data_IF_408802042513
#
_entry.id   IF_408802042513
#
_cell.length_a   1.000
_cell.length_b   1.000
_cell.length_c   1.000
_cell.angle_alpha   90.00
_cell.angle_beta   90.00
_cell.angle_gamma   90.00
#
_symmetry.space_group_name_H-M   'P 1'
#
loop_
_entity.id
_entity.type
_entity.pdbx_description
1 polymer ?
#
# COMPACT_ATOMS: atom_id res chain seq x y z
N UNK A 1 -10.66 23.94 10.78
CA UNK A 1 -10.99 22.61 10.87
C UNK A 1 -9.24 22.37 10.15
N UNK A 2 -8.28 21.97 11.77
CA UNK A 2 -6.79 22.03 11.13
C UNK A 2 -6.82 20.08 11.02
N UNK A 3 -6.38 20.09 9.48
CA UNK A 3 -6.55 18.52 9.22
C UNK A 3 -5.15 18.16 10.13
N UNK A 4 -5.05 17.03 10.73
CA UNK A 4 -4.28 15.90 11.53
C UNK A 4 -2.91 16.00 10.64
N UNK A 5 -1.82 16.24 11.46
CA UNK A 5 -0.61 16.35 10.94
C UNK A 5 -0.55 14.94 10.19
N UNK A 6 -0.11 15.03 8.48
CA UNK A 6 -0.41 13.86 8.17
C UNK A 6 1.55 13.05 8.18
N UNK A 7 1.80 12.13 8.58
CA UNK A 7 2.75 11.48 9.11
C UNK A 7 3.53 11.00 7.61
N UNK A 8 4.85 11.23 7.73
CA UNK A 8 5.23 10.84 6.64
C UNK A 8 6.02 9.47 6.89
N UNK A 9 5.87 8.46 6.58
CA UNK A 9 6.22 7.09 7.33
C UNK A 9 6.83 5.81 6.26
N UNK A 10 7.86 5.48 6.12
CA UNK A 10 8.51 4.30 5.13
C UNK A 10 8.45 3.46 5.96
N UNK A 11 7.51 2.17 5.16
CA UNK A 11 7.28 0.72 5.69
C UNK A 11 8.11 -0.22 4.95
N UNK A 12 9.29 -0.62 5.08
CA UNK A 12 10.19 -1.37 4.59
C UNK A 12 9.69 -3.14 5.08
N UNK A 13 8.32 -3.44 4.01
CA UNK A 13 7.80 -4.83 4.36
C UNK A 13 8.19 -6.11 3.65
N UNK A 14 8.98 -5.48 2.51
CA UNK A 14 10.03 -6.27 1.66
C UNK A 14 10.23 -7.25 2.09
N UNK A 15 10.19 -8.37 2.83
CA UNK A 15 10.28 -9.51 3.73
C UNK A 15 9.39 -10.14 4.10
N UNK A 16 8.34 -8.96 4.78
CA UNK A 16 6.54 -9.46 4.66
C UNK A 16 5.85 -10.20 3.84
N UNK A 17 6.03 -11.52 3.67
CA UNK A 17 5.45 -12.78 3.16
C UNK A 17 3.58 -12.74 3.86
N UNK A 18 2.83 -12.31 3.41
CA UNK A 18 1.82 -12.90 4.22
C UNK A 18 0.39 -13.64 2.67
N UNK A 19 -0.20 -14.27 3.24
CA UNK A 19 -1.63 -14.80 2.47
C UNK A 19 -2.38 -13.23 2.05
N UNK A 20 -2.50 -12.79 3.03
CA UNK A 20 -3.30 -11.84 3.08
C UNK A 20 -3.36 -10.23 3.94
N UNK A 21 -3.41 -9.30 3.15
CA UNK A 21 -2.55 -8.16 3.35
C UNK A 21 -3.67 -6.62 3.28
N UNK A 22 -4.05 -6.06 4.12
CA UNK A 22 -4.38 -4.42 3.68
C UNK A 22 -3.11 -3.65 4.00
N UNK A 23 -3.25 -3.19 2.69
CA UNK A 23 -2.10 -1.70 2.53
C UNK A 23 -2.50 -0.63 2.45
N UNK A 24 -2.28 0.00 3.35
CA UNK A 24 -2.43 1.77 3.32
C UNK A 24 -1.61 2.74 3.63
N UNK A 25 -1.59 3.50 2.78
CA UNK A 25 -0.80 4.94 2.83
C UNK A 25 -1.61 5.98 3.17
N UNK A 26 -1.45 6.85 3.92
CA UNK A 26 -2.18 7.79 4.61
C UNK A 26 -0.86 9.10 4.71
N UNK A 27 -1.12 9.97 3.71
CA UNK A 27 0.32 11.26 3.60
C UNK A 27 1.22 11.14 2.92
N UNK A 28 2.59 10.60 2.77
CA UNK A 28 3.78 10.41 1.96
C UNK A 28 3.92 8.68 2.43
N UNK A 29 4.62 7.79 1.81
CA UNK A 29 5.30 6.85 2.31
C UNK A 29 5.05 5.79 0.67
N UNK A 30 5.96 5.05 1.44
CA UNK A 30 6.29 3.48 0.59
C UNK A 30 5.66 2.60 0.87
N UNK A 31 5.17 1.25 0.34
CA UNK A 31 5.05 -0.06 0.69
C UNK A 31 5.22 -0.86 0.15
N UNK A 32 6.46 -2.16 0.21
CA UNK A 32 6.63 -3.53 -0.28
C UNK A 32 6.02 -4.09 0.72
N UNK A 33 5.58 -5.36 -0.56
CA UNK A 33 4.79 -6.38 0.59
C UNK A 33 4.56 -7.59 -0.49
N UNK A 34 4.78 -8.87 0.12
CA UNK A 34 4.69 -10.19 -0.89
C UNK A 34 3.42 -10.78 -0.43
N UNK A 35 2.18 -10.56 -1.19
CA UNK A 35 0.88 -10.88 -0.90
C UNK A 35 0.37 -12.17 -2.05
N UNK A 36 -0.07 -13.58 -1.79
CA UNK A 36 -0.21 -14.78 -2.31
C UNK A 36 -1.92 -14.94 -2.78
N UNK A 37 -2.56 -14.36 -1.61
CA UNK A 37 -4.05 -14.73 -2.13
C UNK A 37 -4.80 -13.61 -2.14
N UNK A 38 -4.70 -12.44 -1.51
CA UNK A 38 -5.79 -11.25 -1.23
C UNK A 38 -4.95 -9.92 -0.36
N UNK A 39 -4.87 -9.30 -1.48
CA UNK A 39 -4.78 -7.63 -1.39
C UNK A 39 -5.92 -6.68 -1.28
N UNK A 40 -6.14 -5.88 -0.31
CA UNK A 40 -6.70 -4.48 -0.20
C UNK A 40 -5.85 -3.57 -0.04
N UNK A 41 -5.10 -2.46 -1.35
CA UNK A 41 -4.57 -1.91 -0.71
C UNK A 41 -4.68 -0.09 -1.40
N UNK A 42 -4.85 0.60 -0.57
CA UNK A 42 -5.52 1.84 -0.88
C UNK A 42 -4.00 3.24 -0.22
N UNK A 43 -3.84 4.20 -1.12
CA UNK A 43 -3.19 5.11 -1.02
C UNK A 43 -4.35 6.71 -0.80
N UNK A 44 -4.02 7.29 0.22
CA UNK A 44 -4.56 8.57 0.21
C UNK A 44 -3.17 9.90 0.44
N UNK A 45 -2.92 10.34 -0.24
CA UNK A 45 -1.82 11.23 -0.48
C UNK A 45 -1.40 11.16 -1.69
N UNK A 46 0.15 10.82 -1.48
CA UNK A 46 1.38 10.56 -2.46
C UNK A 46 2.16 9.30 -1.92
N UNK A 47 2.43 8.61 -2.64
CA UNK A 47 3.20 7.41 -2.62
C UNK A 47 3.37 6.34 -3.63
N UNK A 48 3.96 5.42 -3.18
CA UNK A 48 3.77 3.74 -4.09
C UNK A 48 3.73 2.29 -2.89
N UNK A 49 2.77 1.82 -3.76
CA UNK A 49 2.92 -0.02 -3.23
C UNK A 49 3.06 -0.70 -4.09
N UNK A 50 4.24 -1.58 -3.63
CA UNK A 50 4.56 -2.35 -4.77
C UNK A 50 4.00 -3.85 -3.95
N UNK A 51 3.77 -4.87 -4.69
CA UNK A 51 2.75 -6.23 -4.49
C UNK A 51 3.67 -7.05 -5.24
N UNK A 52 4.97 -8.06 -5.26
CA UNK A 52 5.74 -8.98 -5.50
C UNK A 52 4.76 -10.17 -6.15
N UNK A 53 3.99 -10.35 -5.09
CA UNK A 53 2.79 -12.04 -6.04
C UNK A 53 1.53 -11.44 -6.58
N UNK A 54 1.05 -12.51 -7.09
CA UNK A 54 -0.21 -12.15 -7.85
C UNK A 54 -1.46 -12.79 -6.83
N UNK A 55 -2.29 -11.91 -6.06
CA UNK A 55 -3.15 -12.40 -5.39
C UNK A 55 -4.33 -12.53 -6.11
N UNK A 56 -4.68 -13.41 -6.49
CA UNK A 56 -6.14 -14.02 -7.22
C UNK A 56 -7.16 -12.80 -6.73
N UNK A 57 -7.40 -12.61 -5.27
CA UNK A 57 -7.78 -11.42 -4.92
C UNK A 57 -7.37 -9.92 -4.78
N UNK A 58 -7.86 -9.17 -5.64
CA UNK A 58 -7.20 -7.69 -5.40
C UNK A 58 -8.37 -6.78 -5.32
N UNK A 59 -8.45 -5.83 -4.58
CA UNK A 59 -9.04 -4.71 -4.50
C UNK A 59 -7.98 -3.36 -4.02
N UNK A 60 -8.31 -2.54 -5.06
CA UNK A 60 -7.22 -1.48 -4.87
C UNK A 60 -8.40 0.37 -5.10
N UNK A 61 -7.56 1.32 -4.30
CA UNK A 61 -7.96 2.47 -4.41
C UNK A 61 -7.15 3.66 -4.18
N UNK A 62 -7.58 4.69 -4.73
CA UNK A 62 -6.13 5.60 -4.90
C UNK A 62 -7.10 7.50 -4.43
N UNK A 63 -6.36 7.77 -3.78
CA UNK A 63 -7.03 9.33 -3.13
C UNK A 63 -5.87 9.96 -3.29
N UNK A 64 -5.08 10.71 -4.41
CA UNK A 64 -4.11 11.62 -4.41
C UNK A 64 -3.26 11.28 -5.64
N UNK A 65 -1.85 11.61 -5.48
CA UNK A 65 -0.66 11.39 -6.96
C UNK A 65 -0.59 9.90 -6.07
N UNK A 66 -0.68 8.83 -6.34
CA UNK A 66 0.34 7.59 -6.02
C UNK A 66 -0.22 6.47 -7.07
N UNK A 67 0.90 5.18 -7.06
CA UNK A 67 0.80 3.96 -7.67
C UNK A 67 1.00 3.14 -6.90
N UNK A 68 0.05 2.22 -7.15
CA UNK A 68 -0.47 0.58 -7.35
C UNK A 68 0.02 -0.01 -8.19
N UNK A 69 1.30 -1.23 -7.65
CA UNK A 69 2.04 -1.95 -8.83
C UNK A 69 2.18 -3.04 -8.38
N UNK A 70 1.60 -4.17 -9.33
CA UNK A 70 2.03 -5.90 -9.17
C UNK A 70 3.48 -5.86 -10.07
N UNK A 71 3.95 -7.23 -9.34
CA UNK A 71 5.22 -7.71 -10.08
C UNK A 71 4.99 -8.98 -10.04
#
# INVERSE_FOLDING_TARGET
MQTPPKGDGNFLGKELSTRKAILSIIGAGNIEALVTEEVQAKIKGYGYIIIFGNPPQKSTDIKGNGKIQFL
#
